data_IF_266933819773
#
_entry.id   IF_266933819773
#
_cell.length_a   1.000
_cell.length_b   1.000
_cell.length_c   1.000
_cell.angle_alpha   90.00
_cell.angle_beta   90.00
_cell.angle_gamma   90.00
#
_symmetry.space_group_name_H-M   'P 1'
#
loop_
_entity.id
_entity.type
_entity.pdbx_description
1 polymer ?
#
# COMPACT_ATOMS: atom_id res chain seq x y z
N UNK A 1 -19.49 -23.06 -14.14
CA UNK A 1 -18.92 -22.87 -12.42
C UNK A 1 -17.86 -21.73 -12.97
N UNK A 2 -18.25 -20.64 -12.93
CA UNK A 2 -16.72 -19.23 -12.68
C UNK A 2 -15.82 -19.60 -11.70
N UNK A 3 -14.41 -19.42 -12.29
CA UNK A 3 -13.23 -19.55 -11.30
C UNK A 3 -13.46 -18.43 -11.19
N UNK A 4 -13.88 -18.52 -9.51
CA UNK A 4 -13.78 -16.91 -8.87
C UNK A 4 -12.12 -16.38 -8.64
N UNK A 5 -12.27 -15.42 -9.86
CA UNK A 5 -10.98 -14.75 -9.82
C UNK A 5 -10.27 -14.16 -8.74
N UNK A 6 -9.48 -14.62 -8.47
CA UNK A 6 -8.60 -14.10 -7.15
C UNK A 6 -8.13 -12.61 -7.91
N UNK A 7 -8.49 -11.89 -6.84
CA UNK A 7 -7.66 -10.59 -6.85
C UNK A 7 -6.60 -10.77 -6.53
N UNK A 8 -5.62 -9.75 -8.00
CA UNK A 8 -4.44 -9.81 -7.47
C UNK A 8 -3.62 -9.07 -6.22
N UNK A 9 -4.67 -8.45 -5.51
CA UNK A 9 -4.44 -8.15 -3.96
C UNK A 9 -5.28 -8.47 -2.82
N UNK A 10 -4.51 -8.32 -1.87
CA UNK A 10 -5.64 -8.30 -0.60
C UNK A 10 -5.55 -7.47 -0.17
N UNK A 11 -6.15 -6.18 0.71
CA UNK A 11 -6.56 -5.29 1.60
C UNK A 11 -7.56 -5.48 3.08
N UNK A 12 -7.32 -5.10 3.98
CA UNK A 12 -7.69 -4.66 5.04
C UNK A 12 -7.51 -3.83 5.92
N UNK A 13 -8.70 -3.10 6.71
CA UNK A 13 -8.37 -2.20 7.70
C UNK A 13 -8.36 -2.58 9.33
N UNK A 14 -6.84 -2.16 9.71
CA UNK A 14 -6.79 -2.62 11.06
C UNK A 14 -6.54 -1.17 11.98
N UNK A 15 -7.66 -0.85 12.93
CA UNK A 15 -7.57 0.52 13.70
C UNK A 15 -7.23 1.74 12.26
N UNK A 16 -6.00 2.37 12.43
CA UNK A 16 -5.95 3.52 11.67
C UNK A 16 -5.19 2.77 10.40
N UNK A 17 -5.03 1.96 10.06
CA UNK A 17 -3.96 1.09 9.52
C UNK A 17 -4.66 0.13 8.34
N UNK A 18 -4.35 0.96 6.94
CA UNK A 18 -4.68 -0.22 5.97
C UNK A 18 -3.37 -1.02 5.45
N UNK A 19 -3.89 -2.24 5.48
CA UNK A 19 -3.05 -3.54 5.09
C UNK A 19 -3.66 -3.72 3.57
N UNK A 20 -2.43 -3.37 2.74
CA UNK A 20 -2.27 -4.32 1.18
C UNK A 20 -1.20 -4.78 1.17
N UNK A 21 -1.49 -6.07 0.46
CA UNK A 21 -0.84 -7.04 -0.01
C UNK A 21 -1.05 -7.00 -1.80
N UNK A 22 -0.21 -7.24 -2.69
CA UNK A 22 -0.42 -6.95 -3.63
C UNK A 22 0.47 -8.46 -4.31
N UNK A 23 0.00 -8.84 -5.52
CA UNK A 23 0.75 -10.75 -6.08
C UNK A 23 0.47 -10.27 -7.20
N UNK A 24 1.40 -10.57 -8.15
CA UNK A 24 1.75 -10.73 -9.42
C UNK A 24 1.70 -9.74 -9.96
N UNK A 25 0.99 -9.77 -11.00
CA UNK A 25 0.87 -8.43 -12.01
C UNK A 25 -0.43 -7.70 -11.82
N UNK A 26 -0.01 -6.39 -11.62
CA UNK A 26 -1.09 -5.44 -11.88
C UNK A 26 -1.89 -4.58 -13.15
N UNK A 27 -2.63 -5.51 -13.55
CA UNK A 27 -3.26 -5.07 -14.59
C UNK A 27 -3.80 -4.01 -14.50
N UNK A 28 -4.08 -3.26 -15.76
CA UNK A 28 -5.11 -2.07 -15.56
C UNK A 28 -6.61 -1.89 -14.54
N UNK A 29 -7.55 -2.82 -15.25
CA UNK A 29 -8.65 -3.22 -14.24
C UNK A 29 -8.67 -3.56 -13.33
N UNK A 30 -7.66 -4.51 -12.92
CA UNK A 30 -7.33 -4.66 -11.57
C UNK A 30 -7.23 -4.03 -10.82
N UNK A 31 -6.15 -2.97 -10.99
CA UNK A 31 -5.62 -1.44 -10.35
C UNK A 31 -6.75 -0.71 -10.27
N UNK A 32 -7.96 -0.61 -11.42
CA UNK A 32 -9.14 0.59 -11.22
C UNK A 32 -10.13 -0.42 -9.79
N UNK A 33 -10.07 -1.58 -10.02
CA UNK A 33 -10.35 -2.47 -8.87
C UNK A 33 -9.98 -1.71 -7.01
N UNK A 34 -8.77 -1.87 -7.22
CA UNK A 34 -8.04 -2.05 -6.38
C UNK A 34 -8.18 -0.71 -5.74
N UNK A 35 -7.98 0.44 -6.43
CA UNK A 35 -7.97 1.78 -6.24
C UNK A 35 -9.59 2.25 -5.50
N UNK A 36 -10.51 1.64 -5.87
CA UNK A 36 -11.67 2.23 -5.56
C UNK A 36 -11.95 1.08 -4.02
N UNK A 37 -11.42 -0.05 -4.08
CA UNK A 37 -11.85 -0.84 -2.98
C UNK A 37 -11.15 -0.37 -1.67
N UNK A 38 -9.52 0.13 -2.14
CA UNK A 38 -8.49 0.94 -1.19
C UNK A 38 -9.41 2.35 -0.58
N UNK A 39 -10.13 3.28 -1.23
CA UNK A 39 -10.34 4.53 -0.69
C UNK A 39 -11.91 4.20 -0.29
N UNK A 40 -12.82 3.29 -0.42
CA UNK A 40 -14.02 2.89 0.40
C UNK A 40 -13.94 2.38 1.43
N UNK A 41 -12.50 1.75 1.48
CA UNK A 41 -12.22 0.65 3.11
C UNK A 41 -11.39 1.92 3.86
N UNK A 42 -10.68 2.92 3.57
CA UNK A 42 -10.25 3.63 4.33
C UNK A 42 -10.60 5.09 4.73
N UNK A 43 -11.88 5.59 3.79
CA UNK A 43 -12.94 6.64 4.16
C UNK A 43 -13.05 6.67 5.58
N UNK A 44 -13.30 6.07 6.44
CA UNK A 44 -13.92 6.35 7.87
C UNK A 44 -12.53 6.93 8.89
N UNK A 45 -10.95 6.03 7.90
CA UNK A 45 -9.87 6.85 8.69
C UNK A 45 -9.36 8.16 8.48
N UNK A 46 -9.75 8.34 7.42
CA UNK A 46 -9.36 9.73 6.39
C UNK A 46 -9.18 10.81 7.21
N UNK A 47 -10.41 11.05 8.21
CA UNK A 47 -10.61 11.90 9.15
C UNK A 47 -9.36 12.86 10.08
N UNK A 48 -8.79 11.37 10.21
CA UNK A 48 -6.97 12.20 10.70
C UNK A 48 -6.39 11.08 10.07
N UNK A 49 -4.93 11.34 10.66
CA UNK A 49 -3.74 10.76 10.70
C UNK A 49 -4.18 9.15 10.63
N UNK A 50 -3.18 8.50 9.21
CA UNK A 50 -3.70 6.83 9.01
C UNK A 50 -2.37 6.49 8.45
N UNK A 51 -2.27 5.42 8.58
CA UNK A 51 -1.01 4.93 7.66
C UNK A 51 -0.98 3.69 6.62
N UNK A 52 -0.54 3.15 5.98
CA UNK A 52 -0.43 1.68 5.05
C UNK A 52 0.80 1.07 5.36
N UNK A 53 0.42 -0.02 5.35
CA UNK A 53 1.67 -1.47 4.82
C UNK A 53 0.98 -1.53 3.46
N UNK A 54 2.36 -1.22 2.69
CA UNK A 54 2.18 -1.67 1.17
C UNK A 54 3.43 -3.02 0.85
N UNK A 55 2.53 -4.30 1.30
CA UNK A 55 3.51 -5.20 0.93
C UNK A 55 3.51 -6.07 -0.76
N UNK A 56 4.72 -5.50 -1.17
CA UNK A 56 4.63 -5.81 -2.40
C UNK A 56 5.90 -7.13 -2.98
N UNK A 57 6.21 -7.62 -1.63
CA UNK A 57 6.60 -8.96 -1.84
C UNK A 57 6.81 -9.62 -3.47
N UNK A 58 5.37 -10.00 -3.55
CA UNK A 58 5.17 -10.56 -4.57
C UNK A 58 4.45 -10.13 -5.58
N UNK A 59 4.99 -9.31 -5.84
CA UNK A 59 4.38 -8.09 -6.82
C UNK A 59 5.39 -8.85 -8.17
N UNK A 60 4.98 -8.55 -9.49
CA UNK A 60 5.68 -8.89 -10.85
C UNK A 60 5.38 -7.54 -11.75
N UNK A 61 6.23 -7.29 -13.12
CA UNK A 61 6.29 -6.11 -13.53
C UNK A 61 5.01 -6.02 -14.31
N UNK A 62 4.48 -4.61 -14.00
CA UNK A 62 3.16 -4.50 -14.25
C UNK A 62 2.92 -3.49 -15.60
N UNK A 63 1.99 -2.88 -16.59
CA UNK A 63 1.96 -2.22 -17.42
C UNK A 63 1.99 -0.72 -16.79
N UNK A 64 2.32 0.49 -17.50
CA UNK A 64 2.93 1.68 -16.81
C UNK A 64 1.58 2.05 -16.95
N UNK A 65 0.60 1.66 -17.65
CA UNK A 65 -0.76 2.60 -17.13
C UNK A 65 -1.36 2.05 -15.31
N UNK A 66 -1.22 0.11 -15.54
CA UNK A 66 -1.30 0.75 -13.57
C UNK A 66 -0.44 0.98 -13.00
N UNK A 67 0.70 1.37 -13.45
CA UNK A 67 1.61 2.18 -12.57
C UNK A 67 1.44 3.89 -12.05
N UNK A 68 0.70 4.19 -13.21
CA UNK A 68 0.24 5.56 -13.11
C UNK A 68 -1.01 5.67 -12.00
N UNK A 69 -1.54 4.74 -12.29
CA UNK A 69 -2.86 5.00 -11.51
C UNK A 69 -2.44 4.57 -9.97
N UNK A 70 -1.65 3.68 -9.71
CA UNK A 70 -0.70 3.67 -8.03
C UNK A 70 -0.41 4.69 -7.79
N UNK A 71 0.55 5.66 -8.60
CA UNK A 71 0.62 6.84 -8.40
C UNK A 71 -0.79 8.03 -8.04
N UNK A 72 -0.99 8.01 -8.98
CA UNK A 72 -2.00 9.06 -8.18
C UNK A 72 -2.70 8.33 -7.10
N UNK A 73 -3.01 7.21 -7.09
CA UNK A 73 -3.76 6.72 -5.40
C UNK A 73 -2.86 7.18 -4.61
N UNK A 74 -1.14 6.86 -4.82
CA UNK A 74 -0.46 7.47 -3.64
C UNK A 74 -0.66 9.28 -3.43
N UNK A 75 -1.00 9.81 -4.23
CA UNK A 75 -0.93 11.52 -4.73
C UNK A 75 -2.51 11.54 -3.78
N UNK A 76 -3.93 10.71 -3.66
CA UNK A 76 -4.73 11.00 -3.29
C UNK A 76 -4.43 10.71 -1.69
N UNK A 77 -3.88 9.49 -1.72
CA UNK A 77 -4.32 9.13 -0.20
C UNK A 77 -3.32 9.84 0.43
N UNK A 78 -1.88 10.41 0.37
CA UNK A 78 -1.25 12.08 0.80
C UNK A 78 -2.46 13.01 1.35
N UNK A 79 -2.95 12.98 -0.03
CA UNK A 79 -3.82 14.37 0.22
C UNK A 79 -5.27 14.40 1.24
N UNK A 80 -5.58 13.09 1.53
CA UNK A 80 -6.00 12.35 2.76
C UNK A 80 -5.85 12.47 3.41
N UNK A 81 -4.45 12.60 4.25
CA UNK A 81 -4.20 12.11 5.70
C UNK A 81 -3.40 11.00 6.02
N UNK A 82 -3.10 10.53 4.62
CA UNK A 82 -2.09 9.26 4.87
C UNK A 82 -0.92 10.36 5.08
N UNK A 83 0.25 9.82 6.49
CA UNK A 83 0.80 9.94 7.70
C UNK A 83 2.44 9.24 6.95
N UNK A 84 1.65 7.34 7.18
CA UNK A 84 2.72 7.08 8.02
C UNK A 84 2.47 5.79 6.49
N UNK A 85 3.96 5.27 5.93
CA UNK A 85 3.65 3.95 5.24
C UNK A 85 4.90 3.01 5.78
N UNK A 86 4.67 1.82 5.36
CA UNK A 86 5.65 0.71 5.97
C UNK A 86 5.95 -0.39 4.70
N UNK A 87 7.23 -0.65 3.95
CA UNK A 87 6.95 -1.15 2.36
C UNK A 87 7.71 -2.13 2.70
N UNK A 88 6.78 -3.45 2.65
CA UNK A 88 7.41 -5.01 2.22
C UNK A 88 7.70 -5.30 1.05
N UNK A 89 8.99 -5.32 0.27
CA UNK A 89 9.79 -5.17 -0.77
C UNK A 89 10.38 -5.87 -1.29
N UNK A 90 10.12 -6.47 -2.34
CA UNK A 90 10.48 -7.91 -3.30
C UNK A 90 12.24 -7.91 -3.05
N UNK A 91 12.65 -9.30 -3.14
CA UNK A 91 13.93 -9.88 -3.03
C UNK A 91 14.80 -9.37 -3.87
N UNK A 92 14.43 -9.11 -5.34
CA UNK A 92 14.86 -8.33 -6.22
C UNK A 92 15.25 -7.12 -6.27
N UNK A 93 16.22 -6.72 -6.28
CA UNK A 93 16.58 -5.36 -6.30
C UNK A 93 16.12 -4.57 -7.72
N UNK A 94 16.10 -5.43 -8.81
CA UNK A 94 15.36 -4.54 -9.89
C UNK A 94 14.35 -4.44 -9.88
N UNK A 95 13.44 -5.06 -9.31
CA UNK A 95 12.25 -5.01 -9.55
C UNK A 95 11.69 -4.00 -8.19
N UNK A 96 11.99 -4.07 -7.44
CA UNK A 96 12.50 -3.00 -6.38
C UNK A 96 12.46 -1.49 -6.35
N UNK A 97 13.56 -1.46 -7.21
CA UNK A 97 13.99 0.30 -8.12
C UNK A 97 12.62 0.04 -9.05
N UNK A 98 12.56 -0.64 -10.07
CA UNK A 98 11.83 -0.51 -11.39
C UNK A 98 10.57 0.61 -10.61
N UNK A 99 9.68 -0.94 -9.32
CA UNK A 99 8.62 -0.13 -8.44
C UNK A 99 8.72 1.10 -7.78
N UNK A 100 9.64 1.57 -7.25
CA UNK A 100 9.94 2.29 -6.27
C UNK A 100 10.12 3.73 -7.46
N UNK A 101 10.81 3.50 -8.74
CA UNK A 101 10.91 4.77 -9.44
C UNK A 101 9.19 4.94 -10.13
N UNK A 102 8.69 3.92 -10.66
CA UNK A 102 7.67 4.13 -11.37
C UNK A 102 6.45 4.79 -10.81
N UNK A 103 6.34 4.00 -9.35
CA UNK A 103 5.21 5.01 -8.67
C UNK A 103 5.66 6.61 -7.73
N UNK A 104 6.90 6.85 -7.82
CA UNK A 104 7.59 8.06 -6.92
C UNK A 104 6.78 9.31 -7.19
N UNK A 105 6.11 9.58 -6.01
CA UNK A 105 5.47 11.12 -5.80
C UNK A 105 6.15 11.85 -4.68
N UNK A 106 5.85 13.28 -4.83
CA UNK A 106 6.48 14.28 -4.27
C UNK A 106 5.53 13.85 -2.74
N UNK A 107 6.86 13.99 -1.78
CA UNK A 107 6.71 13.37 -0.30
C UNK A 107 6.22 14.83 0.76
N UNK A 108 5.50 15.43 1.31
CA UNK A 108 5.30 16.27 2.53
C UNK A 108 6.45 15.98 3.53
N UNK A 109 6.71 17.03 4.17
CA UNK A 109 7.68 16.61 4.92
C UNK A 109 7.05 15.93 6.22
N UNK A 110 5.82 15.89 6.62
CA UNK A 110 4.89 15.03 7.62
C UNK A 110 5.01 13.25 7.44
N UNK A 111 5.15 12.64 5.97
CA UNK A 111 5.14 11.73 5.82
C UNK A 111 6.08 10.72 5.97
N UNK A 112 5.94 9.42 6.81
CA UNK A 112 7.01 9.07 7.22
C UNK A 112 6.80 7.80 6.89
N UNK A 113 8.16 7.35 6.18
CA UNK A 113 7.83 6.60 4.95
C UNK A 113 9.64 5.35 5.60
N UNK A 114 8.57 3.93 5.74
CA UNK A 114 9.72 2.97 6.17
C UNK A 114 9.94 1.68 5.27
N UNK A 115 11.12 1.25 5.27
CA UNK A 115 11.08 -0.13 4.37
C UNK A 115 10.94 -1.04 5.57
N UNK A 116 10.21 -1.79 5.78
CA UNK A 116 10.48 -3.25 6.92
C UNK A 116 10.87 -4.51 6.38
N UNK A 117 11.47 -4.81 7.19
CA UNK A 117 12.16 -6.63 6.95
C UNK A 117 11.52 -7.38 6.74
N UNK A 118 10.27 -7.37 7.72
CA UNK A 118 9.18 -8.61 7.79
C UNK A 118 7.67 -7.89 8.44
N UNK A 119 6.90 -8.46 8.11
CA UNK A 119 5.30 -8.22 9.12
C UNK A 119 5.18 -7.68 10.20
N UNK A 120 6.17 -8.31 11.03
CA UNK A 120 6.33 -8.28 12.29
C UNK A 120 7.04 -7.20 13.13
N UNK A 121 8.29 -6.68 11.90
CA UNK A 121 8.94 -5.20 11.95
C UNK A 121 7.46 -3.78 12.04
N UNK A 122 6.77 -4.03 10.43
CA UNK A 122 6.10 -3.38 10.17
C UNK A 122 4.98 -2.60 11.09
N UNK A 123 4.16 -4.03 11.85
CA UNK A 123 3.38 -4.01 12.82
C UNK A 123 4.60 -3.15 14.26
N UNK A 124 5.91 -3.75 14.56
CA UNK A 124 6.05 -3.01 16.03
C UNK A 124 6.11 -1.23 15.58
N UNK A 125 7.16 -0.67 14.31
CA UNK A 125 6.94 0.69 13.54
C UNK A 125 5.60 1.61 14.23
N UNK A 126 4.56 0.72 13.64
CA UNK A 126 3.02 1.07 13.46
C UNK A 126 2.60 1.18 15.06
N UNK A 127 3.09 0.62 16.05
CA UNK A 127 2.63 0.51 17.15
C UNK A 127 3.20 0.89 17.60
N UNK A 128 4.54 1.40 17.64
CA UNK A 128 5.46 2.44 18.35
C UNK A 128 5.46 4.11 17.55
N UNK A 129 4.46 4.06 16.22
CA UNK A 129 3.98 5.25 15.98
C UNK A 129 2.41 5.88 16.12
N UNK A 130 1.73 4.80 16.83
CA UNK A 130 0.44 4.97 17.64
C UNK A 130 -0.96 4.77 16.54
N UNK A 131 0.00 3.89 15.38
CA UNK A 131 -1.04 4.07 14.38
C UNK A 131 -2.37 2.61 14.58
N UNK A 132 -1.35 1.39 15.38
CA UNK A 132 -1.76 0.31 15.33
C UNK A 132 -2.10 0.31 17.31
N UNK A 133 -2.96 -0.46 17.79
CA UNK A 133 -2.74 -0.56 19.29
C UNK A 133 -1.61 -1.90 19.47
N UNK A 134 -1.38 -2.21 20.63
CA UNK A 134 -0.55 -3.08 21.66
C UNK A 134 -1.25 -4.46 21.24
N UNK A 135 -0.87 -5.58 20.89
CA UNK A 135 -1.41 -6.87 21.36
C UNK A 135 -1.13 -6.80 22.80
N UNK A 136 -2.65 -7.08 23.74
CA UNK A 136 -2.97 -7.23 25.16
C UNK A 136 -2.26 -8.75 25.66
#
# INVERSE_FOLDING_TARGET
MQKRQTKAYQIQQIDQVLWVQVFGVSTLLGTEEYVRDFRTLVAPATAKPWAVVLDIRQWQPSPAQALELLKQNSVWAIANNLHHVELLLPTDELLTWQYLKATEVQKPAYLTRHIAEDEASARQFLQAAGYLKGAD
#
